data_IF_282197000415
#
_entry.id   IF_282197000415
#
_cell.length_a   1.000
_cell.length_b   1.000
_cell.length_c   1.000
_cell.angle_alpha   90.00
_cell.angle_beta   90.00
_cell.angle_gamma   90.00
#
_symmetry.space_group_name_H-M   'P 1'
#
loop_
_entity.id
_entity.type
_entity.pdbx_description
1 polymer ?
#
# COMPACT_ATOMS: atom_id res chain seq x y z
N UNK A 1 36.62 -28.60 -10.05
CA UNK A 1 35.02 -28.62 -11.07
C UNK A 1 33.77 -28.87 -10.55
N UNK A 2 33.59 -27.56 -10.27
CA UNK A 2 32.19 -26.73 -11.35
C UNK A 2 30.68 -27.17 -11.24
N UNK A 3 29.84 -26.37 -10.57
CA UNK A 3 28.81 -25.54 -10.83
C UNK A 3 28.13 -25.93 -9.74
N UNK A 4 27.47 -24.70 -8.98
CA UNK A 4 26.81 -23.46 -9.26
C UNK A 4 25.23 -23.44 -9.57
N UNK A 5 24.06 -23.47 -9.19
CA UNK A 5 22.92 -23.18 -9.41
C UNK A 5 21.82 -22.07 -8.27
N UNK A 6 22.13 -21.08 -8.73
CA UNK A 6 21.85 -19.84 -9.36
C UNK A 6 20.10 -20.10 -8.76
N UNK A 7 19.86 -19.06 -8.00
CA UNK A 7 18.55 -18.55 -7.48
C UNK A 7 17.53 -17.79 -8.42
N UNK A 8 16.49 -18.67 -8.93
CA UNK A 8 15.57 -18.16 -9.73
C UNK A 8 14.85 -16.67 -9.11
N UNK A 9 15.16 -15.19 -9.41
CA UNK A 9 14.46 -14.48 -8.79
C UNK A 9 13.44 -13.86 -10.37
N UNK A 10 12.14 -14.40 -10.35
CA UNK A 10 11.49 -14.20 -11.24
C UNK A 10 10.92 -12.39 -10.72
N UNK A 11 10.77 -11.63 -11.47
CA UNK A 11 9.94 -10.36 -11.27
C UNK A 11 8.44 -10.65 -12.08
N UNK A 12 7.67 -10.43 -11.17
CA UNK A 12 6.11 -10.58 -11.44
C UNK A 12 5.44 -10.05 -12.72
N UNK A 13 5.39 -9.88 -13.93
CA UNK A 13 4.65 -9.24 -14.68
C UNK A 13 3.18 -9.28 -14.09
N UNK A 14 2.54 -8.14 -14.34
CA UNK A 14 0.65 -8.10 -14.56
C UNK A 14 0.28 -6.98 -15.52
N UNK A 15 0.24 -7.81 -16.93
CA UNK A 15 -0.49 -7.18 -17.64
C UNK A 15 -1.47 -7.95 -18.82
N UNK A 16 -2.71 -7.96 -17.85
CA UNK A 16 -3.75 -8.74 -18.70
C UNK A 16 -5.09 -7.89 -18.13
N UNK A 17 -5.42 -6.79 -18.56
CA UNK A 17 -7.01 -6.28 -19.15
C UNK A 17 -7.49 -6.60 -19.70
N UNK A 18 -9.02 -7.39 -19.54
CA UNK A 18 -9.73 -7.73 -20.81
C UNK A 18 -10.96 -6.63 -21.01
N UNK A 19 -10.93 -6.80 -22.21
CA UNK A 19 -11.63 -6.06 -23.40
C UNK A 19 -13.33 -5.68 -23.19
N UNK A 20 -13.33 -4.39 -22.86
CA UNK A 20 -15.12 -3.82 -22.63
C UNK A 20 -15.92 -4.26 -23.98
N UNK A 21 -17.18 -4.68 -23.58
CA UNK A 21 -18.03 -4.74 -24.55
C UNK A 21 -18.85 -3.60 -24.88
N UNK A 22 -19.07 -3.80 -26.20
CA UNK A 22 -19.54 -2.51 -27.27
C UNK A 22 -20.43 -2.25 -27.12
N UNK A 23 -20.87 -0.59 -26.88
CA UNK A 23 -21.99 -0.34 -26.66
C UNK A 23 -23.22 -0.19 -27.74
N UNK A 24 -24.31 -0.19 -27.57
CA UNK A 24 -25.47 0.33 -28.26
C UNK A 24 -26.25 1.12 -27.18
N UNK A 25 -26.83 2.46 -28.35
CA UNK A 25 -27.41 3.86 -27.79
C UNK A 25 -29.01 3.58 -27.54
N UNK A 26 -29.30 4.78 -26.47
CA UNK A 26 -30.44 5.24 -26.77
C UNK A 26 -30.45 6.57 -26.30
N UNK A 27 -31.17 7.78 -27.16
CA UNK A 27 -30.77 9.22 -26.41
C UNK A 27 -31.80 9.83 -25.54
N UNK A 28 -31.66 10.61 -24.86
CA UNK A 28 -33.25 11.37 -24.14
C UNK A 28 -32.13 12.85 -23.73
N UNK A 29 -32.81 13.90 -24.02
CA UNK A 29 -32.66 15.51 -23.94
C UNK A 29 -32.81 15.56 -22.65
N UNK A 30 -32.32 17.01 -21.75
CA UNK A 30 -32.74 17.72 -20.71
C UNK A 30 -32.40 17.26 -19.67
N UNK A 31 -31.84 18.11 -18.51
CA UNK A 31 -31.39 19.26 -18.23
C UNK A 31 -30.63 19.66 -17.44
N UNK A 32 -30.16 21.24 -17.06
CA UNK A 32 -29.15 21.60 -16.46
C UNK A 32 -29.40 21.64 -15.10
N UNK A 33 -28.43 20.82 -14.45
CA UNK A 33 -28.39 20.95 -12.50
C UNK A 33 -26.60 20.69 -12.04
N UNK A 34 -26.29 21.99 -11.81
CA UNK A 34 -25.05 22.04 -11.00
C UNK A 34 -24.94 20.77 -9.97
N UNK A 35 -23.95 19.85 -10.27
CA UNK A 35 -23.28 18.78 -8.80
C UNK A 35 -22.18 18.51 -9.65
N UNK A 36 -20.96 19.11 -9.28
CA UNK A 36 -19.92 18.99 -9.78
C UNK A 36 -19.69 17.12 -8.40
N UNK A 37 -19.85 16.25 -9.33
CA UNK A 37 -19.26 14.71 -8.67
C UNK A 37 -17.70 14.63 -8.72
N UNK A 38 -17.12 15.50 -7.43
CA UNK A 38 -15.84 15.17 -7.56
C UNK A 38 -15.46 13.35 -7.15
N UNK A 39 -15.27 13.37 -8.75
CA UNK A 39 -14.55 11.80 -8.86
C UNK A 39 -13.38 12.14 -7.55
N UNK A 40 -13.53 10.55 -6.88
CA UNK A 40 -12.35 10.57 -6.33
C UNK A 40 -11.89 9.78 -7.20
N UNK A 41 -10.78 10.07 -7.83
CA UNK A 41 -9.70 9.53 -8.71
C UNK A 41 -9.05 10.33 -9.15
N UNK A 42 -7.54 10.43 -8.67
CA UNK A 42 -6.30 11.31 -9.85
C UNK A 42 -6.03 12.69 -9.22
N UNK A 43 -5.41 12.02 -7.97
CA UNK A 43 -4.88 13.35 -7.45
C UNK A 43 -2.89 12.49 -7.77
N UNK A 44 -2.13 12.29 -9.26
CA UNK A 44 -0.88 12.68 -9.32
C UNK A 44 -0.66 13.49 -9.03
N UNK A 45 -0.23 14.46 -8.11
CA UNK A 45 0.62 15.76 -8.45
C UNK A 45 1.69 15.51 -9.51
N UNK A 46 2.51 16.31 -10.26
CA UNK A 46 3.66 16.59 -11.13
C UNK A 46 4.67 16.21 -9.99
N UNK A 47 4.62 16.34 -8.95
CA UNK A 47 5.75 16.09 -7.86
C UNK A 47 5.21 14.67 -7.09
N UNK A 48 4.93 14.12 -7.65
CA UNK A 48 4.41 12.36 -6.97
C UNK A 48 3.55 11.54 -8.01
N UNK A 49 3.78 9.88 -8.24
CA UNK A 49 2.88 9.26 -8.35
C UNK A 49 2.05 8.37 -7.87
N UNK A 50 1.63 7.53 -7.75
CA UNK A 50 1.12 6.17 -7.31
C UNK A 50 0.97 4.94 -8.41
N UNK A 51 1.16 3.66 -7.22
CA UNK A 51 0.41 2.39 -7.70
C UNK A 51 -0.09 2.24 -7.71
N UNK A 52 -1.17 1.79 -8.87
CA UNK A 52 -2.26 1.34 -8.72
C UNK A 52 -3.04 0.71 -7.71
N UNK A 53 -4.08 1.01 -7.11
CA UNK A 53 -5.21 0.51 -6.27
C UNK A 53 -4.23 1.34 -5.17
N UNK A 54 -3.35 2.36 -4.67
CA UNK A 54 -3.07 2.60 -3.67
C UNK A 54 -3.30 4.11 -3.05
N UNK A 55 -4.26 3.79 -1.67
CA UNK A 55 -4.86 4.79 -1.20
C UNK A 55 -3.98 5.66 0.14
N UNK A 56 -4.64 6.72 0.15
CA UNK A 56 -3.93 7.66 0.65
C UNK A 56 -5.05 8.81 1.44
N UNK A 57 -5.04 8.47 3.00
CA UNK A 57 -6.43 9.49 3.13
C UNK A 57 -6.62 11.17 3.19
N UNK A 58 -6.97 12.15 3.18
CA UNK A 58 -6.90 13.37 2.66
C UNK A 58 -6.16 13.99 3.61
N UNK A 59 -5.80 13.41 4.70
CA UNK A 59 -5.12 14.33 5.98
C UNK A 59 -3.51 13.76 5.66
N UNK A 60 -3.89 12.73 4.94
CA UNK A 60 -2.05 12.72 4.79
C UNK A 60 -1.64 13.12 3.35
N UNK A 61 -2.32 13.67 2.48
CA UNK A 61 -2.14 13.65 1.31
C UNK A 61 -2.07 15.10 0.71
N UNK A 62 -2.57 15.85 1.66
CA UNK A 62 -1.91 17.29 2.07
C UNK A 62 -0.15 17.13 2.26
N UNK A 63 0.04 16.59 3.74
CA UNK A 63 1.52 16.58 4.14
C UNK A 63 2.12 15.62 3.01
N UNK A 64 1.88 14.95 2.45
CA UNK A 64 2.37 13.89 0.98
C UNK A 64 3.08 14.70 0.16
N UNK A 65 2.04 15.64 -0.21
CA UNK A 65 2.01 16.61 -1.21
C UNK A 65 3.38 17.45 -1.12
N UNK A 66 3.18 18.27 0.02
CA UNK A 66 4.10 19.31 0.38
C UNK A 66 5.99 18.45 0.43
N UNK A 67 5.98 17.38 1.31
CA UNK A 67 6.80 16.30 0.79
C UNK A 67 7.38 16.38 -0.59
N UNK A 68 6.81 15.68 -1.30
CA UNK A 68 6.65 15.80 -2.55
C UNK A 68 7.29 17.07 -3.47
N UNK A 69 6.46 17.74 -3.16
CA UNK A 69 6.79 19.26 -3.81
C UNK A 69 8.41 20.08 -3.41
N UNK A 70 8.66 19.64 -1.94
CA UNK A 70 10.20 19.88 -1.46
C UNK A 70 11.02 18.92 -2.54
N UNK A 71 10.58 17.68 -2.29
CA UNK A 71 11.45 16.64 -3.24
C UNK A 71 11.98 16.86 -4.64
N UNK A 72 10.89 17.32 -5.08
CA UNK A 72 10.66 17.47 -6.46
C UNK A 72 11.87 18.91 -6.67
N UNK A 73 11.62 19.77 -6.39
CA UNK A 73 12.21 21.01 -6.20
C UNK A 73 14.10 20.77 -5.86
N UNK A 74 14.16 20.28 -4.90
CA UNK A 74 15.81 19.75 -4.66
C UNK A 74 16.67 18.53 -5.54
N UNK A 75 15.81 17.88 -6.17
CA UNK A 75 16.01 16.55 -6.57
C UNK A 75 15.99 16.80 -8.17
N UNK A 76 14.71 17.53 -8.84
CA UNK A 76 14.41 17.33 -9.81
C UNK A 76 13.29 16.24 -10.11
N UNK A 77 13.29 14.90 -9.42
CA UNK A 77 12.51 13.80 -9.22
C UNK A 77 11.33 14.04 -8.53
N UNK A 78 10.23 13.38 -9.44
CA UNK A 78 9.03 12.94 -8.82
C UNK A 78 9.18 12.02 -7.36
N UNK A 79 8.46 11.72 -6.39
CA UNK A 79 8.13 10.68 -5.72
C UNK A 79 7.26 9.54 -6.35
N UNK A 80 7.62 8.33 -6.00
CA UNK A 80 6.91 7.24 -6.54
C UNK A 80 6.24 6.19 -5.14
N UNK A 81 4.78 6.49 -5.11
CA UNK A 81 3.98 5.93 -3.71
C UNK A 81 3.32 4.48 -4.62
N UNK A 82 4.28 3.83 -3.68
CA UNK A 82 3.91 1.91 -3.64
C UNK A 82 3.05 1.27 -2.77
N UNK A 83 2.92 1.94 -1.68
CA UNK A 83 1.67 1.89 -1.11
C UNK A 83 0.89 2.58 -0.13
N UNK A 84 0.28 2.85 0.61
CA UNK A 84 -0.38 3.68 1.57
C UNK A 84 -1.13 2.71 2.55
N UNK A 85 -1.83 4.13 3.31
CA UNK A 85 -2.87 3.43 4.17
C UNK A 85 -3.99 2.04 4.31
N UNK A 86 -3.60 1.21 4.80
CA UNK A 86 -4.44 0.35 4.64
C UNK A 86 -6.27 -0.12 5.06
N UNK A 87 -6.99 -0.23 4.07
CA UNK A 87 -8.01 -0.34 5.06
C UNK A 87 -8.18 -1.70 5.47
N UNK A 88 -8.51 -2.41 6.88
CA UNK A 88 -8.69 -3.57 7.29
C UNK A 88 -8.81 -4.57 6.21
N UNK A 89 -10.09 -4.29 4.89
CA UNK A 89 -10.54 -5.13 4.00
C UNK A 89 -9.45 -5.36 2.81
N UNK A 90 -8.57 -4.20 2.94
CA UNK A 90 -7.17 -4.94 1.86
C UNK A 90 -5.95 -5.19 2.90
N UNK A 91 -6.32 -4.71 3.69
CA UNK A 91 -5.05 -5.73 4.69
C UNK A 91 -5.54 -7.37 4.67
N UNK A 92 -6.91 -7.52 4.56
CA UNK A 92 -7.39 -9.03 4.80
C UNK A 92 -6.82 -9.88 3.60
N UNK A 93 -6.90 -9.36 2.84
CA UNK A 93 -6.74 -9.76 1.66
C UNK A 93 -5.19 -10.00 1.31
N UNK A 94 -4.49 -9.11 1.74
CA UNK A 94 -3.20 -9.54 1.65
C UNK A 94 -2.61 -10.62 2.75
N UNK A 95 -3.20 -10.50 3.26
CA UNK A 95 -2.90 -11.71 4.73
C UNK A 95 -3.66 -13.17 4.10
N UNK A 96 -4.75 -12.93 3.47
CA UNK A 96 -5.16 -14.22 2.59
C UNK A 96 -4.10 -14.81 1.55
N UNK A 97 -3.68 -13.86 0.95
CA UNK A 97 -2.80 -14.02 -0.56
C UNK A 97 -1.80 -14.74 0.19
N UNK A 98 -0.83 -14.57 1.13
CA UNK A 98 0.27 -14.55 2.07
C UNK A 98 -0.08 -16.14 2.47
N UNK A 99 -1.18 -16.60 3.17
CA UNK A 99 -1.61 -17.75 4.11
C UNK A 99 -1.69 -18.72 3.07
N UNK A 100 -2.32 -18.55 1.93
CA UNK A 100 -2.87 -19.29 0.64
C UNK A 100 -1.42 -19.98 -0.18
N UNK A 101 -0.02 -19.04 -0.21
CA UNK A 101 0.98 -19.43 -0.38
C UNK A 101 1.99 -20.02 0.21
N UNK A 102 1.31 -20.07 0.92
CA UNK A 102 1.88 -20.66 2.97
C UNK A 102 3.10 -19.69 3.38
N UNK A 103 3.00 -19.23 3.50
CA UNK A 103 4.05 -17.94 3.55
C UNK A 103 3.72 -18.04 5.52
N UNK A 104 4.85 -17.95 6.05
CA UNK A 104 4.59 -17.86 7.87
C UNK A 104 4.93 -16.52 8.41
N UNK A 105 3.35 -16.22 8.42
CA UNK A 105 2.87 -15.00 8.59
C UNK A 105 3.54 -14.56 9.97
N UNK A 106 3.70 -15.20 10.48
CA UNK A 106 3.98 -14.93 12.06
C UNK A 106 5.51 -14.90 11.98
N UNK A 107 5.88 -15.43 11.64
CA UNK A 107 7.67 -15.39 11.51
C UNK A 107 7.85 -13.66 11.00
N UNK A 108 6.80 -13.35 9.49
CA UNK A 108 7.23 -11.97 8.57
C UNK A 108 6.82 -10.85 9.35
N UNK A 109 5.62 -11.13 10.68
CA UNK A 109 5.23 -9.50 10.84
C UNK A 109 5.88 -9.28 12.28
N UNK A 110 5.85 -7.70 12.27
CA UNK A 110 6.18 -7.30 13.82
C UNK A 110 5.73 -7.66 14.72
N UNK A 111 4.12 -7.50 15.06
CA UNK A 111 3.68 -8.06 15.98
C UNK A 111 3.07 -9.05 15.97
N UNK A 112 4.06 -10.19 16.88
CA UNK A 112 3.81 -11.46 16.49
C UNK A 112 2.02 -12.43 17.36
N UNK A 113 2.10 -11.30 18.63
CA UNK A 113 0.41 -11.63 18.66
C UNK A 113 -0.41 -11.18 17.99
N UNK A 114 -0.54 -10.34 17.42
CA UNK A 114 -1.54 -9.57 16.20
C UNK A 114 -1.63 -11.04 14.79
N UNK A 115 -0.24 -10.99 14.71
CA UNK A 115 -0.15 -12.00 13.68
C UNK A 115 -0.62 -13.33 13.98
N UNK A 116 -0.57 -13.75 15.07
CA UNK A 116 -1.24 -15.41 15.62
C UNK A 116 -2.36 -15.31 15.72
N UNK A 117 -3.01 -14.32 15.83
CA UNK A 117 -4.83 -14.24 16.35
C UNK A 117 -5.09 -14.17 14.57
N UNK A 118 -4.69 -13.37 13.63
CA UNK A 118 -4.87 -13.51 12.22
C UNK A 118 -4.81 -14.85 11.59
N UNK A 119 -3.67 -15.75 11.99
CA UNK A 119 -3.53 -16.85 11.29
C UNK A 119 -4.27 -18.40 12.50
N UNK A 120 -4.45 -18.18 13.20
CA UNK A 120 -5.94 -19.09 13.91
C UNK A 120 -7.28 -18.11 13.56
N UNK A 121 -7.60 -17.36 12.49
CA UNK A 121 -8.51 -17.27 12.49
C UNK A 121 -9.02 -17.41 11.02
N UNK A 122 -7.75 -17.46 10.27
CA UNK A 122 -7.37 -18.64 8.94
C UNK A 122 -7.72 -20.33 9.04
N UNK A 123 -7.02 -20.66 10.29
CA UNK A 123 -7.44 -22.25 10.27
C UNK A 123 -8.27 -22.02 10.84
N UNK A 124 -9.30 -21.63 11.40
CA UNK A 124 -10.28 -21.48 11.63
C UNK A 124 -11.55 -22.16 10.41
N UNK A 125 -11.46 -20.90 9.41
CA UNK A 125 -12.34 -20.62 8.78
C UNK A 125 -12.35 -20.99 7.38
N UNK A 126 -11.23 -22.02 6.89
CA UNK A 126 -10.51 -22.22 5.67
C UNK A 126 -11.49 -23.45 5.25
N UNK A 127 -12.02 -24.10 5.78
CA UNK A 127 -13.10 -24.88 5.59
C UNK A 127 -14.35 -24.43 4.62
N UNK A 128 -14.63 -23.04 5.30
CA UNK A 128 -15.97 -22.35 4.72
C UNK A 128 -15.26 -21.49 3.18
N UNK A 129 -14.34 -22.18 2.84
CA UNK A 129 -14.31 -21.04 1.35
C UNK A 129 -13.96 -19.67 1.84
N UNK A 130 -12.97 -19.03 0.64
CA UNK A 130 -12.68 -17.62 0.95
C UNK A 130 -13.43 -16.72 1.08
N UNK A 131 -14.37 -16.75 1.04
CA UNK A 131 -15.23 -15.44 1.14
C UNK A 131 -15.42 -15.64 2.78
N UNK A 132 -15.89 -16.48 3.37
CA UNK A 132 -15.94 -17.02 4.76
C UNK A 132 -14.38 -16.61 5.43
N UNK A 133 -13.29 -17.33 4.62
CA UNK A 133 -12.10 -16.67 5.57
C UNK A 133 -11.62 -15.45 5.02
N UNK A 134 -12.07 -14.57 4.30
CA UNK A 134 -12.14 -13.00 3.85
C UNK A 134 -12.61 -12.13 4.88
N UNK A 135 -14.22 -12.87 5.18
CA UNK A 135 -15.21 -12.10 6.72
C UNK A 135 -14.43 -11.81 7.72
N UNK A 136 -13.94 -13.30 7.89
CA UNK A 136 -13.18 -13.92 9.56
C UNK A 136 -11.91 -13.28 9.83
N UNK A 137 -10.70 -12.97 8.53
CA UNK A 137 -10.00 -12.07 8.80
C UNK A 137 -10.11 -10.47 8.66
N UNK A 138 -10.68 -9.88 8.09
CA UNK A 138 -11.28 -9.01 8.17
C UNK A 138 -11.90 -7.93 9.59
N UNK A 139 -12.47 -9.12 10.04
CA UNK A 139 -13.27 -8.90 11.09
C UNK A 139 -12.23 -9.04 12.88
N UNK A 140 -11.21 -9.93 12.39
CA UNK A 140 -10.08 -9.61 13.22
C UNK A 140 -9.05 -8.75 13.28
N UNK A 141 -8.64 -7.91 12.08
CA UNK A 141 -8.05 -6.91 11.83
C UNK A 141 -9.32 -5.83 11.84
N UNK A 142 -10.25 -5.59 11.96
CA UNK A 142 -11.06 -4.43 12.54
C UNK A 142 -10.79 -4.49 14.06
N UNK A 143 -10.93 -5.45 14.80
CA UNK A 143 -11.03 -5.66 16.19
C UNK A 143 -9.26 -5.09 16.47
N UNK A 144 -8.69 -5.57 16.12
CA UNK A 144 -7.56 -4.93 15.90
C UNK A 144 -6.91 -3.53 15.96
N UNK A 145 -7.94 -3.39 14.91
CA UNK A 145 -7.88 -1.45 14.65
C UNK A 145 -8.20 -0.98 15.83
N UNK A 146 -9.42 -1.31 16.09
CA UNK A 146 -10.37 -0.70 17.29
C UNK A 146 -9.80 -0.73 18.56
N UNK A 147 -8.70 -1.77 18.92
CA UNK A 147 -7.79 -2.20 20.10
C UNK A 147 -6.92 -1.55 20.03
N UNK A 148 -5.99 -1.16 19.20
CA UNK A 148 -4.79 -0.37 18.64
C UNK A 148 -3.48 -1.32 18.57
N UNK A 149 -4.00 -2.29 18.61
CA UNK A 149 -3.40 -3.87 18.51
C UNK A 149 -2.78 -4.17 16.62
N UNK A 150 -2.12 -3.10 15.92
CA UNK A 150 -2.37 -3.47 14.43
C UNK A 150 -1.02 -4.75 14.19
N UNK A 151 -1.86 -5.77 13.32
CA UNK A 151 -0.75 -6.82 12.75
C UNK A 151 0.32 -5.78 11.66
N UNK A 152 -0.63 -4.82 10.91
CA UNK A 152 0.38 -4.03 10.32
C UNK A 152 0.48 -2.21 10.48
N UNK A 153 1.62 -1.70 10.42
CA UNK A 153 1.76 -0.44 10.54
C UNK A 153 1.03 0.29 9.03
N UNK A 154 0.96 -0.49 8.08
CA UNK A 154 -0.49 0.36 7.18
C UNK A 154 -1.75 -0.13 7.81
N UNK A 155 -1.84 -0.43 8.76
CA UNK A 155 -3.61 0.00 9.12
C UNK A 155 -3.72 1.28 10.34
N UNK A 156 -2.22 1.80 10.66
CA UNK A 156 -2.60 2.94 11.31
C UNK A 156 -2.30 3.99 10.16
N UNK A 157 -3.44 4.99 10.58
CA UNK A 157 -3.93 5.79 9.67
C UNK A 157 -2.52 7.18 9.40
N UNK A 158 -2.18 6.65 7.71
CA UNK A 158 -0.46 7.57 7.67
C UNK A 158 0.29 7.21 7.74
N UNK A 159 0.31 5.92 7.54
CA UNK A 159 1.78 5.14 6.57
C UNK A 159 1.54 5.41 5.05
N UNK A 160 2.83 5.49 4.57
CA UNK A 160 3.14 5.33 3.08
C UNK A 160 4.34 4.89 2.63
N UNK A 161 4.60 3.88 1.88
CA UNK A 161 5.78 3.63 0.98
C UNK A 161 6.03 4.56 -0.05
N UNK A 162 7.63 4.72 0.24
CA UNK A 162 7.76 5.51 -1.08
C UNK A 162 9.15 4.73 -1.76
N UNK A 163 8.83 4.21 -2.76
CA UNK A 163 10.03 3.82 -3.75
C UNK A 163 11.76 3.82 -3.29
N UNK A 164 12.25 3.20 -3.75
CA UNK A 164 13.62 3.87 -3.14
C UNK A 164 14.94 3.16 -3.92
N UNK A 165 14.29 2.49 -5.19
CA UNK A 165 15.51 2.07 -6.06
C UNK A 165 16.06 3.15 -6.93
N UNK A 166 14.99 3.56 -7.64
CA UNK A 166 14.88 4.69 -8.41
C UNK A 166 16.28 5.96 -7.64
N UNK A 167 16.45 5.93 -6.24
CA UNK A 167 16.96 7.48 -5.34
C UNK A 167 18.30 6.79 -5.28
N UNK A 168 19.33 7.60 -6.11
CA UNK A 168 20.49 7.65 -5.67
C UNK A 168 20.61 8.06 -4.07
N UNK A 169 22.26 8.22 -4.15
CA UNK A 169 22.50 8.52 -1.92
C UNK A 169 22.41 9.88 -1.68
N UNK A 170 22.13 10.87 -2.56
CA UNK A 170 22.40 11.70 -2.32
C UNK A 170 20.50 12.16 -2.19
N UNK A 171 20.02 11.65 -3.37
CA UNK A 171 18.60 11.51 -3.14
C UNK A 171 17.74 11.36 -1.84
N UNK A 172 18.24 9.78 -1.99
CA UNK A 172 17.97 9.01 -0.52
C UNK A 172 18.13 10.35 0.77
N UNK A 173 19.59 10.89 1.25
CA UNK A 173 19.58 11.61 1.87
C UNK A 173 18.72 12.74 2.27
N UNK A 174 18.10 13.45 1.14
CA UNK A 174 17.50 14.59 0.89
C UNK A 174 15.69 14.32 1.63
N UNK A 175 15.76 13.15 0.64
CA UNK A 175 14.17 12.46 1.41
C UNK A 175 14.23 12.64 3.02
N UNK A 176 14.84 11.60 3.46
CA UNK A 176 15.07 11.69 4.78
C UNK A 176 15.50 13.49 5.36
N UNK A 177 16.13 14.32 5.32
CA UNK A 177 16.12 15.60 5.63
C UNK A 177 14.74 15.90 6.01
N UNK A 178 14.21 16.03 4.43
CA UNK A 178 13.23 16.94 4.76
C UNK A 178 11.41 16.01 5.23
N UNK A 179 11.85 14.74 5.13
CA UNK A 179 10.30 14.00 6.14
C UNK A 179 10.65 14.52 7.47
N UNK A 180 12.31 14.50 7.82
CA UNK A 180 12.43 14.74 9.55
C UNK A 180 12.26 16.59 9.71
N UNK A 181 12.70 17.22 8.78
CA UNK A 181 11.95 18.56 8.59
C UNK A 181 10.39 19.37 9.22
N UNK A 182 9.93 17.74 8.30
CA UNK A 182 8.29 17.93 8.53
C UNK A 182 7.20 16.72 9.77
N UNK A 183 8.31 16.45 10.60
CA UNK A 183 8.14 15.50 11.65
C UNK A 183 7.08 14.08 11.41
N UNK A 184 7.70 13.80 10.03
CA UNK A 184 7.48 12.79 9.21
C UNK A 184 8.85 11.83 9.67
N UNK A 185 8.06 10.44 10.52
CA UNK A 185 9.29 9.59 10.66
C UNK A 185 9.65 8.44 9.64
N UNK A 186 10.87 8.22 9.25
CA UNK A 186 11.22 7.02 7.83
C UNK A 186 11.85 6.35 8.88
N UNK A 187 11.48 4.70 8.06
CA UNK A 187 11.61 3.85 8.73
C UNK A 187 12.54 3.58 6.87
N UNK A 188 13.75 2.94 7.16
CA UNK A 188 14.93 2.23 6.27
C UNK A 188 14.51 1.21 5.89
N UNK A 189 13.61 0.31 5.32
CA UNK A 189 13.46 -0.89 4.43
C UNK A 189 14.32 -0.65 2.97
N UNK A 190 15.00 -0.19 2.85
CA UNK A 190 15.47 -0.12 1.45
C UNK A 190 16.72 -1.47 1.27
N UNK A 191 16.33 -2.47 2.55
CA UNK A 191 17.16 -3.68 2.61
C UNK A 191 16.54 -4.80 2.88
N UNK A 192 15.47 -4.97 2.66
CA UNK A 192 13.87 -5.95 2.94
C UNK A 192 14.17 -6.30 1.37
N UNK A 193 13.61 -7.46 0.84
CA UNK A 193 12.69 -8.33 0.24
C UNK A 193 11.70 -7.26 -1.33
N UNK A 194 11.30 -6.07 -0.39
CA UNK A 194 10.52 -5.37 -1.70
C UNK A 194 11.22 -4.10 -1.17
N UNK A 195 12.29 -3.26 -1.65
CA UNK A 195 12.69 -2.01 -1.05
C UNK A 195 11.86 -0.81 -1.36
N UNK A 196 11.93 -0.32 -0.14
CA UNK A 196 11.28 0.99 0.05
C UNK A 196 11.61 1.82 1.32
N UNK A 197 11.53 2.99 1.35
CA UNK A 197 10.90 3.87 2.58
C UNK A 197 9.63 3.78 3.09
N UNK A 198 9.33 3.60 4.25
CA UNK A 198 8.22 3.93 5.03
C UNK A 198 8.02 5.00 5.68
N UNK A 199 7.14 5.77 5.48
CA UNK A 199 6.86 7.18 5.54
C UNK A 199 5.66 7.10 6.86
N UNK A 200 6.08 7.26 7.76
CA UNK A 200 4.92 7.39 9.50
C UNK A 200 4.67 9.06 9.24
N UNK A 201 3.00 9.36 8.87
CA UNK A 201 2.73 10.75 9.04
C UNK A 201 2.33 10.86 10.77
N UNK A 202 1.46 9.80 10.94
CA UNK A 202 1.19 9.94 12.67
C UNK A 202 2.53 9.60 13.76
N UNK A 203 2.26 10.75 14.57
CA UNK A 203 3.19 10.15 15.80
C UNK A 203 1.98 9.10 16.84
#
# INVERSE_FOLDING_TARGET
>A
MVAGMTGTSIALLWALAGEPASAEAAAGKREAGSGEVVRAGEAASEDYSRAPGVEVPPAIEARLAELAAAFRRATGKPLVITDGTRRPEVQAELMLRNLERGDDVVRNYANKSAAKAVAEAYAKARAGGRAAVLAALTEVIRTQVAAGDYVSKHLREGAVDVRCLDLDKRERAILKKLAKARGIAVVDESRTSTPHYHLNFVR
#
